data_IF_156503403496
#
_entry.id   IF_156503403496
#
_cell.length_a   1.000
_cell.length_b   1.000
_cell.length_c   1.000
_cell.angle_alpha   90.00
_cell.angle_beta   90.00
_cell.angle_gamma   90.00
#
_symmetry.space_group_name_H-M   'P 1'
#
loop_
_entity.id
_entity.type
_entity.pdbx_description
1 polymer ?
#
# COMPACT_ATOMS: atom_id res chain seq x y z
N UNK A 1 51.06 -15.55 -16.43
CA UNK A 1 49.50 -15.82 -16.30
C UNK A 1 48.60 -14.95 -17.00
N UNK A 2 48.34 -14.19 -17.72
CA UNK A 2 47.08 -13.37 -18.49
C UNK A 2 46.27 -13.78 -18.36
N UNK A 3 44.76 -13.55 -17.07
CA UNK A 3 43.59 -14.03 -17.31
C UNK A 3 43.07 -13.48 -18.59
N UNK A 4 42.98 -14.19 -19.55
CA UNK A 4 41.63 -13.67 -20.16
C UNK A 4 40.54 -14.23 -19.63
N UNK A 5 39.80 -12.94 -19.43
CA UNK A 5 38.55 -12.43 -18.79
C UNK A 5 37.93 -12.21 -20.31
N UNK A 6 37.16 -13.38 -20.80
CA UNK A 6 36.09 -12.90 -21.99
C UNK A 6 35.30 -12.23 -22.04
N UNK A 7 35.69 -11.02 -22.46
CA UNK A 7 34.65 -9.75 -23.08
C UNK A 7 33.89 -9.99 -23.90
N UNK A 8 32.85 -10.84 -23.86
CA UNK A 8 32.11 -10.85 -24.26
C UNK A 8 30.44 -11.79 -24.29
N UNK A 9 30.05 -10.73 -22.91
CA UNK A 9 28.86 -10.87 -22.88
C UNK A 9 28.44 -9.69 -21.54
N UNK A 10 28.53 -8.43 -22.68
CA UNK A 10 28.25 -6.89 -21.44
C UNK A 10 27.09 -7.25 -22.08
N UNK A 11 26.15 -8.02 -21.66
CA UNK A 11 24.34 -8.16 -21.57
C UNK A 11 24.36 -6.41 -20.70
N UNK A 12 24.55 -5.24 -22.53
CA UNK A 12 23.98 -4.38 -22.10
C UNK A 12 23.00 -4.12 -21.74
N UNK A 13 22.57 -3.40 -20.67
CA UNK A 13 21.50 -2.93 -19.73
C UNK A 13 20.68 -2.59 -20.61
N UNK A 14 18.84 -2.71 -20.49
CA UNK A 14 17.96 -2.16 -21.68
C UNK A 14 17.94 -0.14 -21.01
N UNK A 15 18.75 0.01 -20.15
CA UNK A 15 18.36 1.46 -19.74
C UNK A 15 19.66 2.26 -20.76
N UNK A 16 20.52 1.14 -21.18
CA UNK A 16 21.36 2.10 -22.26
C UNK A 16 21.86 1.94 -23.37
N UNK A 17 21.36 0.69 -24.18
CA UNK A 17 21.51 0.44 -25.44
C UNK A 17 20.52 -0.55 -26.06
N UNK A 18 18.98 -0.60 -25.47
CA UNK A 18 18.37 -1.53 -26.27
C UNK A 18 16.93 -0.12 -26.05
N UNK A 19 16.26 -0.12 -27.72
CA UNK A 19 15.33 0.33 -28.14
C UNK A 19 14.01 -0.41 -27.31
N UNK A 20 13.32 1.20 -26.69
CA UNK A 20 12.34 1.09 -25.42
C UNK A 20 11.30 -0.48 -26.33
N UNK A 21 10.78 -1.41 -25.69
CA UNK A 21 9.63 -1.98 -26.14
C UNK A 21 8.50 -1.52 -26.08
N UNK A 22 8.16 0.31 -25.16
CA UNK A 22 7.07 0.74 -25.60
C UNK A 22 8.03 1.86 -25.74
N UNK A 23 7.69 2.56 -27.23
CA UNK A 23 8.07 4.19 -26.92
C UNK A 23 6.85 5.24 -27.49
N UNK A 24 5.90 4.36 -26.95
CA UNK A 24 4.74 5.50 -26.50
C UNK A 24 4.17 5.89 -25.08
N UNK A 25 4.11 7.30 -25.05
CA UNK A 25 4.01 7.96 -23.66
C UNK A 25 2.64 7.25 -23.73
N UNK A 26 2.85 6.18 -21.94
CA UNK A 26 1.49 5.68 -21.75
C UNK A 26 0.32 6.84 -21.53
N UNK A 27 -1.10 6.38 -21.68
CA UNK A 27 -2.12 7.98 -21.33
C UNK A 27 -2.13 8.21 -20.55
N UNK A 28 -1.76 9.60 -19.90
CA UNK A 28 -2.15 10.49 -18.77
C UNK A 28 -4.04 9.55 -18.37
N UNK A 29 -3.96 8.75 -17.21
CA UNK A 29 -5.09 8.30 -16.80
C UNK A 29 -5.31 9.26 -15.60
N UNK A 30 -6.26 10.45 -16.05
CA UNK A 30 -6.74 11.51 -15.03
C UNK A 30 -8.53 10.76 -15.07
N UNK A 31 -9.13 10.40 -13.89
CA UNK A 31 -9.94 10.17 -13.39
C UNK A 31 -10.56 11.02 -12.70
N UNK A 32 -10.39 12.06 -13.01
CA UNK A 32 -11.19 13.25 -12.21
C UNK A 32 -12.10 14.29 -13.14
N UNK A 33 -13.04 14.09 -13.22
CA UNK A 33 -14.41 14.28 -13.87
C UNK A 33 -15.25 15.34 -13.37
N UNK A 34 -16.23 15.65 -13.83
CA UNK A 34 -17.36 16.99 -13.12
C UNK A 34 -17.88 15.93 -12.18
N UNK A 35 -18.08 14.52 -11.51
CA UNK A 35 -18.79 14.09 -10.62
C UNK A 35 -18.20 14.31 -9.24
N UNK A 36 -16.26 14.07 -9.47
CA UNK A 36 -15.54 14.58 -8.56
C UNK A 36 -15.81 15.86 -8.31
N UNK A 37 -15.48 16.56 -9.26
CA UNK A 37 -15.67 18.42 -8.89
C UNK A 37 -17.32 18.30 -8.14
N UNK A 38 -18.30 17.88 -8.26
CA UNK A 38 -19.14 18.34 -7.69
C UNK A 38 -19.29 17.54 -6.43
N UNK A 39 -18.67 16.39 -5.99
CA UNK A 39 -18.91 15.74 -4.63
C UNK A 39 -17.71 16.50 -3.80
N UNK A 40 -16.75 17.23 -4.09
CA UNK A 40 -15.65 18.65 -3.81
C UNK A 40 -16.53 19.44 -3.51
N UNK A 41 -17.35 20.22 -4.39
CA UNK A 41 -17.72 21.26 -4.13
C UNK A 41 -19.05 21.43 -2.90
N UNK A 42 -19.70 19.88 -3.17
CA UNK A 42 -21.18 19.31 -1.74
C UNK A 42 -20.43 19.82 -0.54
N UNK A 43 -18.97 18.97 -0.08
CA UNK A 43 -18.51 19.56 0.85
C UNK A 43 -17.79 20.50 0.97
N UNK A 44 -17.32 21.34 0.14
CA UNK A 44 -17.04 22.62 0.69
C UNK A 44 -18.37 23.89 0.81
N UNK A 45 -19.09 23.60 0.04
CA UNK A 45 -20.99 24.56 0.56
C UNK A 45 -21.15 24.03 1.96
N UNK A 46 -20.73 23.56 2.51
CA UNK A 46 -20.85 22.78 3.97
C UNK A 46 -20.00 23.76 5.01
N UNK A 47 -18.99 24.51 4.46
CA UNK A 47 -18.17 24.66 5.60
C UNK A 47 -17.67 23.95 6.25
N UNK A 48 -17.33 22.60 6.73
CA UNK A 48 -17.10 21.72 7.45
C UNK A 48 -16.22 20.81 6.53
N UNK A 49 -15.07 21.04 6.54
CA UNK A 49 -13.60 20.25 5.73
C UNK A 49 -13.26 19.18 6.95
N UNK A 50 -13.23 19.39 8.36
CA UNK A 50 -13.00 17.93 9.21
C UNK A 50 -14.37 18.01 10.13
N UNK A 51 -14.55 16.61 10.31
CA UNK A 51 -16.12 16.41 10.73
C UNK A 51 -15.09 15.08 12.51
N UNK A 52 -14.27 15.19 12.46
CA UNK A 52 -13.83 13.89 13.68
C UNK A 52 -13.72 14.91 14.85
N UNK A 53 -14.77 14.82 15.22
CA UNK A 53 -14.31 15.45 16.84
C UNK A 53 -14.20 14.81 17.93
N UNK A 54 -13.42 15.16 18.82
CA UNK A 54 -13.13 14.64 20.25
C UNK A 54 -14.38 14.57 21.20
N UNK A 55 -15.64 14.27 20.94
CA UNK A 55 -16.76 14.46 22.12
C UNK A 55 -17.48 13.37 21.55
N UNK A 56 -18.43 13.22 22.84
CA UNK A 56 -19.77 12.27 22.43
C UNK A 56 -20.58 13.29 21.18
N UNK A 57 -20.52 13.05 19.94
CA UNK A 57 -21.41 13.73 18.79
C UNK A 57 -21.44 12.55 17.58
N UNK A 58 -22.73 12.76 17.01
CA UNK A 58 -22.39 11.93 15.84
C UNK A 58 -20.95 12.16 14.79
N UNK A 59 -20.25 13.60 15.00
CA UNK A 59 -19.44 13.55 14.00
C UNK A 59 -17.86 12.76 14.56
N UNK A 60 -18.04 12.05 15.78
CA UNK A 60 -17.11 11.19 16.32
C UNK A 60 -16.28 10.46 15.55
N UNK A 61 -17.08 9.46 14.28
CA UNK A 61 -16.74 8.68 14.02
C UNK A 61 -16.61 9.29 12.19
N UNK A 62 -16.27 10.76 12.07
CA UNK A 62 -16.09 11.43 11.09
C UNK A 62 -17.44 12.10 10.40
N UNK A 63 -17.42 12.80 9.05
CA UNK A 63 -18.33 13.25 8.20
C UNK A 63 -19.36 12.06 7.31
N UNK A 64 -20.32 12.94 7.16
CA UNK A 64 -21.47 12.29 5.68
C UNK A 64 -20.23 11.40 4.76
N UNK A 65 -19.06 12.11 4.63
CA UNK A 65 -18.75 11.18 3.30
C UNK A 65 -17.85 10.37 3.56
N UNK A 66 -17.09 10.68 4.56
CA UNK A 66 -16.21 9.08 5.08
C UNK A 66 -17.16 7.91 5.64
N UNK A 67 -18.64 8.45 5.93
CA UNK A 67 -19.35 6.97 6.85
C UNK A 67 -19.86 6.65 5.56
N UNK A 68 -20.20 7.39 4.28
CA UNK A 68 -20.94 6.83 3.30
C UNK A 68 -19.30 5.95 1.94
N UNK A 69 -18.57 6.37 2.50
CA UNK A 69 -17.50 5.65 1.76
C UNK A 69 -17.63 4.39 2.34
N UNK A 70 -17.10 4.10 3.71
CA UNK A 70 -16.89 2.69 4.93
C UNK A 70 -18.09 2.16 4.17
N UNK A 71 -19.42 2.50 4.08
CA UNK A 71 -20.55 2.25 4.11
C UNK A 71 -20.68 0.94 2.80
N UNK A 72 -20.10 2.52 1.48
CA UNK A 72 -20.18 1.27 0.18
C UNK A 72 -18.98 0.06 0.04
N UNK A 73 -18.02 0.61 0.81
CA UNK A 73 -16.94 -0.47 1.28
C UNK A 73 -17.42 -1.59 1.60
N UNK A 74 -18.00 -1.48 2.97
CA UNK A 74 -18.69 -2.43 3.47
C UNK A 74 -19.62 -3.37 2.45
N UNK A 75 -20.25 -2.92 1.96
CA UNK A 75 -21.96 -3.31 0.76
C UNK A 75 -20.68 -4.22 -0.20
N UNK A 76 -20.01 -3.31 -0.97
CA UNK A 76 -19.21 -3.77 -2.15
C UNK A 76 -18.49 -5.08 -1.34
N UNK A 77 -17.77 -5.23 -0.54
CA UNK A 77 -16.94 -6.74 -0.40
C UNK A 77 -17.59 -7.33 0.85
N UNK A 78 -18.56 -7.29 1.28
CA UNK A 78 -19.84 -7.93 2.08
C UNK A 78 -19.06 -8.07 3.07
N UNK A 79 -17.91 -7.19 4.27
CA UNK A 79 -17.08 -7.14 5.19
C UNK A 79 -18.62 -6.35 6.42
N UNK A 80 -18.34 -6.88 7.74
CA UNK A 80 -18.87 -6.18 8.50
C UNK A 80 -18.43 -4.77 8.71
N UNK A 81 -17.42 -4.96 9.36
CA UNK A 81 -16.54 -3.46 9.17
C UNK A 81 -15.33 -2.63 8.35
N UNK A 82 -15.23 -1.58 8.41
CA UNK A 82 -14.90 -0.65 7.26
C UNK A 82 -14.03 0.61 7.50
N UNK A 83 -12.96 0.84 8.13
CA UNK A 83 -12.35 2.14 8.60
C UNK A 83 -11.69 2.73 7.54
N UNK A 84 -11.84 4.02 7.07
CA UNK A 84 -10.90 4.75 6.42
C UNK A 84 -9.87 5.22 7.02
N UNK A 85 -8.38 5.38 6.12
CA UNK A 85 -7.30 6.53 6.37
C UNK A 85 -7.02 6.96 5.26
N UNK A 86 -5.97 7.81 5.47
CA UNK A 86 -5.19 8.46 4.69
C UNK A 86 -4.67 8.17 3.78
N UNK A 87 -3.99 6.75 4.10
CA UNK A 87 -3.05 6.45 3.10
C UNK A 87 -3.24 4.68 3.06
N UNK A 88 -2.49 3.65 2.88
CA UNK A 88 -2.49 2.12 2.65
C UNK A 88 -1.25 1.74 3.47
N UNK A 89 -0.34 2.88 3.52
CA UNK A 89 1.26 2.84 4.80
C UNK A 89 0.56 2.78 5.60
N UNK A 90 -0.75 3.83 6.53
CA UNK A 90 -1.45 3.66 7.44
C UNK A 90 -2.76 2.65 7.57
N UNK A 91 -2.87 2.41 6.59
CA UNK A 91 -3.99 1.24 6.52
C UNK A 91 -3.49 -0.42 7.34
N UNK A 92 -1.70 -0.57 6.38
CA UNK A 92 -1.13 -1.47 6.95
C UNK A 92 -0.62 -1.62 8.45
N UNK A 93 0.11 -0.12 8.89
CA UNK A 93 -0.27 0.11 10.34
C UNK A 93 -1.56 -0.10 11.58
N UNK A 94 -2.57 0.32 10.72
CA UNK A 94 -4.05 -0.24 11.69
C UNK A 94 -4.06 -1.43 11.57
N UNK A 95 -3.53 -2.27 10.41
CA UNK A 95 -4.01 -3.85 10.91
C UNK A 95 -3.39 -4.86 11.36
N UNK A 96 -2.09 -4.14 11.55
CA UNK A 96 -0.71 -4.50 12.57
C UNK A 96 -0.94 -4.62 13.90
N UNK A 97 -1.74 -3.32 14.69
CA UNK A 97 -1.87 -3.02 15.24
C UNK A 97 -3.27 -3.63 15.99
N UNK A 98 -4.10 -3.78 15.28
CA UNK A 98 -5.80 -4.93 15.12
C UNK A 98 -5.34 -6.30 15.39
N UNK A 99 -4.48 -6.71 14.76
CA UNK A 99 -3.93 -8.23 15.05
C UNK A 99 -2.98 -8.14 16.37
N UNK A 100 -2.82 -7.30 17.21
CA UNK A 100 -2.10 -7.51 18.00
C UNK A 100 -0.41 -6.97 18.56
N UNK A 101 0.22 -6.65 17.65
CA UNK A 101 1.49 -6.96 17.19
C UNK A 101 1.86 -5.58 17.85
N UNK A 102 3.14 -5.79 18.49
CA UNK A 102 3.71 -4.80 19.56
C UNK A 102 4.72 -5.25 19.76
N UNK A 103 5.80 -4.39 20.77
CA UNK A 103 7.34 -4.55 20.86
C UNK A 103 7.58 -6.12 21.45
N UNK A 104 8.74 -6.72 20.32
CA UNK A 104 9.14 -8.21 20.25
C UNK A 104 8.32 -8.94 19.49
N UNK A 105 7.11 -8.56 19.17
CA UNK A 105 6.72 -9.54 18.38
C UNK A 105 7.36 -9.86 17.01
N UNK A 106 7.51 -10.91 16.24
CA UNK A 106 7.95 -11.09 14.80
C UNK A 106 6.81 -11.39 14.23
N UNK A 107 7.19 -10.80 12.62
CA UNK A 107 6.06 -10.47 11.55
C UNK A 107 6.89 -10.95 10.42
N UNK A 108 6.50 -11.85 9.90
CA UNK A 108 6.87 -12.51 8.62
C UNK A 108 6.50 -11.64 7.13
N UNK A 109 7.44 -11.27 6.37
CA UNK A 109 6.82 -10.39 5.27
C UNK A 109 7.98 -10.67 3.97
N UNK A 110 7.74 -10.52 2.83
CA UNK A 110 8.33 -10.66 1.73
C UNK A 110 9.44 -9.31 1.83
N UNK A 111 10.27 -9.53 1.58
CA UNK A 111 11.69 -8.60 0.91
C UNK A 111 10.97 -8.01 -0.49
N UNK A 112 10.70 -8.31 -1.17
CA UNK A 112 10.28 -8.15 -2.19
C UNK A 112 8.78 -7.26 -2.41
N UNK A 113 8.73 -5.92 -1.99
CA UNK A 113 7.50 -5.04 -1.55
C UNK A 113 7.52 -3.58 -1.24
N UNK A 114 6.91 -3.00 -1.12
CA UNK A 114 6.99 -1.54 -0.82
C UNK A 114 7.45 -1.54 0.77
N UNK A 115 8.18 -0.65 0.68
CA UNK A 115 9.15 -0.36 2.32
C UNK A 115 8.12 -0.32 3.44
N UNK A 116 6.60 0.41 2.88
CA UNK A 116 5.85 0.29 3.91
C UNK A 116 5.06 -1.07 4.75
N UNK A 117 5.62 -2.03 3.90
CA UNK A 117 4.69 -3.58 4.65
C UNK A 117 6.01 -3.41 5.99
N UNK A 118 7.27 -4.06 6.21
CA UNK A 118 7.88 -3.72 6.98
C UNK A 118 8.18 -2.46 8.10
N UNK A 119 7.18 -1.46 7.35
CA UNK A 119 7.54 -0.52 8.26
C UNK A 119 6.38 0.00 8.80
N UNK A 120 5.08 -0.62 8.74
CA UNK A 120 3.91 -1.11 9.44
C UNK A 120 4.36 -1.98 10.34
N UNK A 121 5.56 -2.73 10.59
CA UNK A 121 5.77 -3.41 11.80
C UNK A 121 6.52 -3.32 12.74
N UNK A 122 7.17 -1.98 11.92
CA UNK A 122 8.51 -1.35 13.15
C UNK A 122 7.84 -0.45 13.70
N UNK A 123 6.69 0.33 12.87
CA UNK A 123 5.84 1.58 13.85
C UNK A 123 5.01 1.16 14.80
N UNK A 124 4.93 -0.66 14.82
CA UNK A 124 3.97 -0.97 15.72
C UNK A 124 5.04 -1.62 17.22
N UNK A 125 6.50 -1.08 16.48
CA UNK A 125 7.77 -1.65 17.27
C UNK A 125 7.72 -3.30 17.44
N UNK A 126 7.33 -3.74 16.78
CA UNK A 126 7.28 -5.54 16.23
C UNK A 126 8.47 -6.01 14.91
N UNK A 127 8.95 -6.67 15.22
CA UNK A 127 10.27 -7.12 14.80
C UNK A 127 10.01 -7.94 12.84
N UNK A 128 10.31 -7.07 11.95
CA UNK A 128 9.57 -7.47 10.59
C UNK A 128 11.13 -8.65 10.13
N UNK A 129 10.60 -10.41 9.82
CA UNK A 129 11.23 -10.78 9.66
C UNK A 129 11.22 -11.44 8.06
N UNK A 130 11.79 -11.37 7.11
CA UNK A 130 12.09 -11.25 5.67
C UNK A 130 11.91 -13.25 5.13
N UNK A 131 11.10 -13.24 4.63
CA UNK A 131 10.84 -14.66 3.73
C UNK A 131 11.30 -14.57 2.85
N UNK A 132 12.40 -15.24 1.68
CA UNK A 132 12.80 -15.22 0.54
C UNK A 132 11.59 -15.10 -0.33
N UNK A 133 11.39 -15.13 -1.23
CA UNK A 133 10.53 -15.21 -2.70
C UNK A 133 11.11 -16.39 -3.46
N UNK A 134 9.68 -16.45 -4.11
CA UNK A 134 10.02 -17.67 -5.84
C UNK A 134 10.65 -16.96 -6.37
N UNK A 135 11.70 -16.73 -7.39
CA UNK A 135 11.93 -16.48 -8.61
C UNK A 135 11.15 -16.12 -9.58
N UNK A 136 10.36 -17.18 -9.76
CA UNK A 136 9.35 -17.11 -10.89
C UNK A 136 8.30 -16.17 -11.10
N UNK A 137 7.24 -16.20 -9.50
CA UNK A 137 6.18 -15.50 -9.05
C UNK A 137 6.52 -14.24 -8.71
N UNK A 138 7.91 -14.16 -8.45
CA UNK A 138 8.04 -12.85 -7.36
C UNK A 138 7.15 -13.11 -5.66
N UNK A 139 6.32 -14.12 -5.72
CA UNK A 139 5.33 -14.21 -4.59
C UNK A 139 6.65 -14.66 -3.45
N UNK A 140 6.05 -14.21 -1.93
CA UNK A 140 6.76 -14.97 -1.12
C UNK A 140 6.93 -16.37 -1.16
N UNK A 141 7.81 -17.02 -0.68
CA UNK A 141 8.19 -18.25 -0.64
C UNK A 141 7.60 -19.22 0.36
N UNK A 142 6.21 -20.31 0.59
CA UNK A 142 5.44 -20.52 1.78
C UNK A 142 6.74 -21.30 2.65
N UNK A 143 7.54 -22.39 1.69
CA UNK A 143 8.41 -23.07 2.21
C UNK A 143 9.83 -22.35 3.01
N UNK A 144 9.84 -20.97 2.82
CA UNK A 144 10.78 -20.01 3.57
C UNK A 144 10.09 -19.53 4.75
N UNK A 145 8.74 -19.72 4.53
CA UNK A 145 7.50 -18.60 5.21
C UNK A 145 7.89 -19.90 6.57
N UNK A 146 7.53 -21.13 6.23
CA UNK A 146 7.52 -22.44 7.18
C UNK A 146 9.07 -22.41 7.67
N UNK A 147 10.00 -22.23 7.35
CA UNK A 147 11.24 -21.95 8.24
C UNK A 147 11.76 -21.24 9.08
N UNK A 148 10.74 -19.88 9.01
CA UNK A 148 11.23 -18.57 9.99
C UNK A 148 10.24 -18.41 11.01
#
# INVERSE_FOLDING_TARGET
MENNINNNTEKKLALFNVKPIFNEELPETNNLGPEEKAAVMRVMDTGVLSAFVAKFDPRFYGGVEVKKFEKTFQDMFKVKHAVSCNSATTALQMAVAAAGIGPGDEVITSPYTMSATPSAVLMNQGIPIFADIDPDTFCIDPADVERK
#
